data_IF_696885469281
#
_entry.id   IF_696885469281
#
_cell.length_a   1.000
_cell.length_b   1.000
_cell.length_c   1.000
_cell.angle_alpha   90.00
_cell.angle_beta   90.00
_cell.angle_gamma   90.00
#
_symmetry.space_group_name_H-M   'P 1'
#
loop_
_entity.id
_entity.type
_entity.pdbx_description
1 polymer ?
#
# COMPACT_ATOMS: atom_id res chain seq x y z
N UNK A 1 21.19 -7.13 -4.96
CA UNK A 1 20.73 -6.13 -4.09
C UNK A 1 19.31 -6.64 -3.52
N UNK A 2 18.83 -6.67 -3.13
CA UNK A 2 17.34 -7.26 -3.14
C UNK A 2 16.56 -5.65 -2.55
N UNK A 3 15.37 -5.30 -3.14
CA UNK A 3 14.43 -3.81 -2.67
C UNK A 3 14.06 -4.22 -1.58
N UNK A 4 13.77 -3.26 -0.37
CA UNK A 4 13.49 -3.52 0.48
C UNK A 4 11.77 -3.53 0.65
N UNK A 5 10.97 -4.10 0.64
CA UNK A 5 9.49 -4.03 0.95
C UNK A 5 8.96 -2.72 1.09
N UNK A 6 8.16 -2.41 0.28
CA UNK A 6 7.69 -1.20 0.68
C UNK A 6 6.10 -1.45 0.31
N UNK A 7 5.40 -0.89 1.58
CA UNK A 7 3.70 -1.14 1.04
C UNK A 7 3.57 0.66 0.34
N UNK A 8 2.78 0.56 -0.51
CA UNK A 8 2.42 1.37 -1.68
C UNK A 8 0.64 1.40 -1.30
N UNK A 9 0.45 2.57 -1.12
CA UNK A 9 -1.24 3.17 -1.48
C UNK A 9 -1.09 3.66 -2.67
N UNK A 10 -1.67 2.68 -3.77
CA UNK A 10 -2.43 4.59 -4.99
C UNK A 10 -3.43 4.19 -5.30
N UNK A 11 -3.81 4.68 -6.14
CA UNK A 11 -5.53 4.44 -6.79
C UNK A 11 -4.74 2.85 -8.06
N UNK A 12 -6.21 2.44 -7.88
CA UNK A 12 -6.02 1.32 -9.02
C UNK A 12 -6.24 1.48 -10.61
N UNK A 13 -5.42 1.08 -11.26
CA UNK A 13 -4.86 1.72 -12.85
C UNK A 13 -6.38 1.94 -13.45
N UNK A 14 -7.27 0.32 -12.83
CA UNK A 14 -8.03 0.05 -14.15
C UNK A 14 -9.44 0.11 -13.26
N UNK A 15 -9.80 0.75 -12.51
CA UNK A 15 -10.61 1.23 -11.76
C UNK A 15 -10.53 2.26 -11.17
N UNK A 16 -11.14 3.41 -11.58
CA UNK A 16 -11.26 4.89 -11.50
C UNK A 16 -12.25 5.19 -9.95
N UNK A 17 -11.32 5.87 -9.13
CA UNK A 17 -11.71 6.10 -7.53
C UNK A 17 -12.06 4.62 -6.09
N UNK A 18 -11.49 3.59 -7.18
CA UNK A 18 -10.67 2.42 -6.47
C UNK A 18 -9.61 2.52 -5.87
N UNK A 19 -8.65 2.63 -4.48
CA UNK A 19 -7.58 2.46 -4.07
C UNK A 19 -7.21 1.11 -3.53
N UNK A 20 -5.66 0.77 -4.32
CA UNK A 20 -4.84 -0.14 -3.55
C UNK A 20 -4.24 -0.20 -2.69
N UNK A 21 -3.79 -1.25 -1.41
CA UNK A 21 -2.51 -1.02 -0.86
C UNK A 21 -1.89 -2.34 -1.65
N UNK A 22 -1.06 -2.64 -1.96
CA UNK A 22 0.11 -3.79 -2.03
C UNK A 22 1.73 -3.70 -1.39
N UNK A 23 2.97 -4.81 -1.41
CA UNK A 23 3.75 -4.52 -1.27
C UNK A 23 4.40 -4.78 -2.84
N UNK A 24 5.67 -3.84 -2.83
CA UNK A 24 6.47 -4.00 -3.49
C UNK A 24 7.99 -4.30 -3.11
N UNK A 25 8.55 -5.13 -3.69
CA UNK A 25 8.37 -6.20 -4.76
C UNK A 25 7.52 -7.31 -4.11
N UNK A 26 6.77 -7.50 -5.21
CA UNK A 26 5.72 -8.75 -4.52
C UNK A 26 6.45 -9.99 -3.95
N UNK A 27 5.83 -9.87 -2.43
CA UNK A 27 6.99 -10.50 -1.76
C UNK A 27 5.86 -12.14 -1.61
N UNK A 28 6.25 -13.12 -1.30
CA UNK A 28 4.73 -14.38 -1.03
C UNK A 28 4.54 -13.83 0.21
N UNK A 29 2.75 -13.95 0.61
CA UNK A 29 2.08 -13.59 1.20
C UNK A 29 1.57 -12.21 1.91
N UNK A 30 1.74 -11.53 0.64
CA UNK A 30 1.11 -9.91 0.86
C UNK A 30 0.37 -9.92 0.00
N UNK A 31 -0.80 -10.26 -0.41
CA UNK A 31 -2.03 -9.94 -1.09
C UNK A 31 -2.56 -8.29 -1.52
N UNK A 32 -2.39 -7.65 -2.89
CA UNK A 32 -3.06 -6.80 -3.07
C UNK A 32 -4.61 -6.66 -2.21
N UNK A 33 -4.45 -5.34 -1.55
CA UNK A 33 -5.89 -5.12 -0.88
C UNK A 33 -6.53 -3.91 -1.51
N UNK A 34 -8.34 -4.10 -1.62
CA UNK A 34 -8.50 -3.02 -2.60
C UNK A 34 -9.93 -2.44 -2.07
N UNK A 35 -9.76 -1.31 -1.86
CA UNK A 35 -10.69 -0.12 -1.20
C UNK A 35 -11.36 0.70 -2.13
N UNK A 36 -12.55 1.01 -1.44
CA UNK A 36 -13.28 2.37 -2.22
C UNK A 36 -13.18 3.71 -1.28
N UNK A 37 -12.74 3.44 -0.11
CA UNK A 37 -12.69 4.53 0.69
C UNK A 37 -10.71 5.23 0.85
N UNK A 38 -10.62 6.59 0.70
CA UNK A 38 -9.48 6.64 1.50
C UNK A 38 -8.65 6.22 3.37
N UNK A 39 -9.74 6.95 3.53
CA UNK A 39 -9.40 6.58 5.31
C UNK A 39 -9.28 5.15 5.37
N UNK A 40 -10.13 4.04 4.83
CA UNK A 40 -9.79 2.97 4.72
C UNK A 40 -9.21 2.12 4.78
N UNK A 41 -8.00 2.53 3.49
CA UNK A 41 -6.77 2.21 2.77
C UNK A 41 -5.90 2.85 3.52
N UNK A 42 -5.94 4.41 4.02
CA UNK A 42 -4.82 4.36 4.53
C UNK A 42 -4.51 3.69 6.12
N UNK A 43 -5.81 3.76 6.59
CA UNK A 43 -5.65 2.51 7.99
C UNK A 43 -4.94 1.16 7.76
N UNK A 44 -5.51 0.71 6.37
CA UNK A 44 -4.83 -0.53 6.83
C UNK A 44 -3.54 -0.71 6.30
N UNK A 45 -3.19 0.48 5.40
CA UNK A 45 -1.95 0.75 4.85
C UNK A 45 -0.44 0.80 6.60
N UNK A 46 -1.24 1.85 6.99
CA UNK A 46 -0.42 1.92 8.58
C UNK A 46 -0.64 1.16 9.15
N UNK A 47 -1.71 -0.10 9.48
CA UNK A 47 -1.73 -1.43 10.22
C UNK A 47 -0.72 -2.39 9.91
N UNK A 48 -0.47 -2.27 8.87
CA UNK A 48 0.44 -3.35 7.58
C UNK A 48 1.83 -3.25 7.90
N UNK A 49 2.14 -1.49 7.87
CA UNK A 49 3.43 -0.87 8.74
C UNK A 49 3.31 -1.17 9.61
N UNK A 50 2.66 -1.29 10.70
CA UNK A 50 3.32 -1.65 12.41
C UNK A 50 3.44 -3.15 12.02
N UNK A 51 2.63 -3.88 11.98
CA UNK A 51 2.97 -5.62 11.55
C UNK A 51 4.32 -6.11 10.61
N UNK A 52 4.21 -5.70 9.87
CA UNK A 52 5.80 -5.84 8.86
C UNK A 52 6.97 -4.75 9.10
N UNK A 53 6.88 -3.75 9.90
CA UNK A 53 8.37 -2.87 9.91
C UNK A 53 8.61 -2.51 8.66
N UNK A 54 7.70 -2.24 7.56
CA UNK A 54 7.85 -2.09 5.66
C UNK A 54 7.83 -0.39 5.80
N UNK A 55 8.82 0.01 4.45
CA UNK A 55 8.05 1.30 4.51
C UNK A 55 6.53 1.65 3.78
N UNK A 56 6.06 2.71 4.54
CA UNK A 56 4.63 3.25 3.45
C UNK A 56 4.61 4.06 2.72
N UNK A 57 4.56 3.84 1.28
CA UNK A 57 4.65 4.89 0.45
C UNK A 57 3.28 5.49 0.06
N UNK A 58 2.86 6.51 0.26
CA UNK A 58 1.42 6.89 0.17
C UNK A 58 1.24 7.46 -1.48
N UNK A 59 1.73 7.14 -2.59
CA UNK A 59 1.34 7.93 -3.86
C UNK A 59 0.21 8.95 -4.61
N UNK A 60 -0.83 8.90 -3.24
CA UNK A 60 -1.95 9.71 -3.42
C UNK A 60 -1.56 11.27 -3.46
N UNK A 61 -0.02 11.43 -1.66
CA UNK A 61 -0.09 12.79 -1.33
C UNK A 61 1.37 12.96 -1.97
N UNK A 62 1.99 11.79 -2.54
CA UNK A 62 3.74 11.88 -2.03
C UNK A 62 4.64 11.75 -0.88
N UNK A 63 3.96 10.78 0.06
CA UNK A 63 4.61 10.85 0.95
C UNK A 63 5.38 9.49 1.65
N UNK A 64 6.45 9.43 2.21
CA UNK A 64 7.12 8.57 3.12
C UNK A 64 6.80 8.34 4.23
N UNK A 65 6.37 6.70 5.06
CA UNK A 65 6.39 6.77 6.04
C UNK A 65 7.19 5.29 6.64
#
# INVERSE_FOLDING_TARGET
>A
MSARPTIVLREHRDRPGSLVVLVEPRTQGHQPKFFHRADAAEAFAEKLRDQTGFRLYNALTGTVR
#
